data_IF_852048687570
#
_entry.id   IF_852048687570
#
_cell.length_a   1.000
_cell.length_b   1.000
_cell.length_c   1.000
_cell.angle_alpha   90.00
_cell.angle_beta   90.00
_cell.angle_gamma   90.00
#
_symmetry.space_group_name_H-M   'P 1'
#
loop_
_entity.id
_entity.type
_entity.pdbx_description
1 polymer ?
#
# COMPACT_ATOMS: atom_id res chain seq x y z
N UNK A 1 18.34 -24.66 11.41
CA UNK A 1 17.84 -23.14 11.32
C UNK A 1 17.94 -23.31 9.83
N UNK A 2 16.96 -22.79 8.92
CA UNK A 2 16.96 -22.66 7.78
C UNK A 2 16.66 -20.81 7.61
N UNK A 3 17.37 -20.65 7.42
CA UNK A 3 17.33 -18.56 7.97
C UNK A 3 16.74 -18.42 5.75
N UNK A 4 15.47 -18.18 5.65
CA UNK A 4 15.07 -17.25 5.07
C UNK A 4 15.06 -16.00 4.98
N UNK A 5 16.05 -15.82 4.15
CA UNK A 5 16.14 -14.65 3.00
C UNK A 5 15.31 -13.83 2.60
N UNK A 6 14.19 -13.84 2.59
CA UNK A 6 12.69 -13.28 2.13
C UNK A 6 12.98 -11.35 1.88
N UNK A 7 13.78 -10.90 1.50
CA UNK A 7 13.76 -9.95 1.32
C UNK A 7 14.05 -9.18 -0.54
N UNK A 8 12.88 -8.10 -0.86
CA UNK A 8 12.59 -7.43 -1.75
C UNK A 8 14.35 -7.29 -2.27
N UNK A 9 15.18 -6.61 -1.13
CA UNK A 9 16.61 -6.21 -1.55
C UNK A 9 17.42 -6.99 -1.94
N UNK A 10 16.62 -9.03 -2.58
CA UNK A 10 17.74 -10.11 -2.83
C UNK A 10 17.53 -9.49 -4.66
N UNK A 11 16.39 -8.83 -4.74
CA UNK A 11 16.20 -8.64 -6.31
C UNK A 11 16.28 -6.90 -6.59
N UNK A 12 16.87 -5.83 -5.45
CA UNK A 12 16.68 -4.53 -5.76
C UNK A 12 17.58 -3.96 -4.98
N UNK A 13 17.76 -2.65 -5.35
CA UNK A 13 18.43 -1.54 -3.83
C UNK A 13 17.05 -0.85 -3.74
N UNK A 14 16.92 -1.21 -2.48
CA UNK A 14 15.53 -0.88 -1.48
C UNK A 14 15.51 0.88 -0.98
N UNK A 15 14.76 1.90 -1.27
CA UNK A 15 14.96 3.09 -0.62
C UNK A 15 13.52 2.83 -0.24
N UNK A 16 13.77 3.19 1.24
CA UNK A 16 12.66 3.32 2.12
C UNK A 16 12.39 5.16 2.28
N UNK A 17 10.96 5.99 2.63
CA UNK A 17 11.34 7.28 2.73
C UNK A 17 9.94 7.41 3.54
N UNK A 18 10.81 8.31 4.99
CA UNK A 18 8.96 9.00 6.17
C UNK A 18 9.16 10.45 5.54
N UNK A 19 7.99 10.59 4.71
CA UNK A 19 7.31 11.14 4.25
C UNK A 19 5.68 11.28 4.13
N UNK A 20 4.89 12.54 4.56
CA UNK A 20 5.90 14.25 4.83
C UNK A 20 6.51 14.04 6.08
N UNK A 21 6.96 15.76 5.89
CA UNK A 21 7.80 16.11 7.50
C UNK A 21 6.65 15.77 8.92
N UNK A 22 6.59 15.55 9.82
CA UNK A 22 6.11 14.73 11.19
C UNK A 22 5.50 13.56 11.03
N UNK A 23 5.80 12.76 10.04
CA UNK A 23 6.25 11.02 9.74
C UNK A 23 7.62 10.48 10.25
N UNK A 24 7.48 9.59 11.45
CA UNK A 24 8.53 9.13 11.93
C UNK A 24 9.56 9.91 12.57
N UNK A 25 10.54 10.27 11.92
CA UNK A 25 12.41 10.92 12.42
C UNK A 25 11.89 12.28 11.09
N UNK A 26 11.16 12.63 10.14
CA UNK A 26 11.11 13.38 9.15
C UNK A 26 10.37 14.34 9.76
N UNK A 27 11.02 15.50 9.89
CA UNK A 27 10.72 16.83 10.69
C UNK A 27 10.70 18.47 9.94
N UNK A 28 10.02 19.47 10.07
CA UNK A 28 10.42 20.69 9.96
C UNK A 28 10.49 21.53 10.99
N UNK A 29 11.36 22.77 11.10
CA UNK A 29 11.24 23.32 11.76
C UNK A 29 9.92 24.87 11.24
N UNK A 30 9.13 24.53 10.95
CA UNK A 30 8.42 25.75 9.76
C UNK A 30 6.82 24.84 10.20
N UNK A 31 5.99 25.81 10.90
CA UNK A 31 5.04 24.99 11.51
C UNK A 31 3.71 24.60 10.41
N UNK A 32 3.94 25.24 9.62
CA UNK A 32 3.10 25.16 8.20
C UNK A 32 3.05 24.33 7.41
N UNK A 33 4.50 23.57 7.58
CA UNK A 33 4.72 22.11 6.38
C UNK A 33 3.85 21.17 7.11
N UNK A 34 2.98 21.03 8.29
CA UNK A 34 2.72 20.42 9.06
C UNK A 34 0.84 20.50 8.53
N UNK A 35 1.04 21.81 7.77
CA UNK A 35 -0.51 21.57 6.93
C UNK A 35 -0.08 21.16 5.51
N UNK A 36 -0.62 19.92 5.04
CA UNK A 36 -0.01 19.12 4.06
C UNK A 36 -0.97 18.66 3.25
N UNK A 37 -1.27 18.07 2.06
CA UNK A 37 -1.61 17.61 1.02
C UNK A 37 -0.81 16.97 -0.01
N UNK A 38 -1.67 15.91 -1.05
CA UNK A 38 -0.88 14.96 -1.66
C UNK A 38 0.10 15.92 -2.81
N UNK A 39 -0.42 17.45 -3.29
CA UNK A 39 0.35 17.63 -4.39
C UNK A 39 2.23 18.43 -3.63
N UNK A 40 1.52 18.78 -2.46
CA UNK A 40 2.70 19.43 -2.00
C UNK A 40 3.78 17.91 -1.48
N UNK A 41 3.36 16.99 -0.97
CA UNK A 41 3.89 15.67 -0.47
C UNK A 41 4.47 15.18 -2.28
N UNK A 42 4.21 15.50 -3.28
CA UNK A 42 4.96 15.19 -4.57
C UNK A 42 5.93 16.39 -4.81
N UNK A 43 5.28 17.32 -4.35
CA UNK A 43 6.81 18.20 -4.56
C UNK A 43 7.84 18.40 -3.52
N UNK A 44 7.83 17.76 -2.58
CA UNK A 44 8.71 18.26 -1.12
C UNK A 44 9.22 16.29 -1.74
N UNK A 45 8.91 15.52 -2.31
CA UNK A 45 9.08 14.15 -2.57
C UNK A 45 10.03 14.34 -3.87
N UNK A 46 9.86 15.08 -4.81
CA UNK A 46 11.03 15.54 -6.03
C UNK A 46 11.61 15.72 -5.63
N UNK A 47 11.93 16.96 -4.70
CA UNK A 47 13.04 17.49 -4.04
C UNK A 47 13.64 17.30 -3.27
N UNK A 48 13.17 15.99 -2.31
CA UNK A 48 13.93 14.91 -2.14
C UNK A 48 14.81 13.76 -3.01
N UNK A 49 14.46 13.70 -4.10
CA UNK A 49 14.86 12.85 -5.20
C UNK A 49 16.04 13.28 -5.58
N UNK A 50 16.27 14.85 -6.01
CA UNK A 50 17.01 15.53 -6.57
C UNK A 50 18.28 15.23 -6.01
N UNK A 51 18.11 16.05 -4.79
CA UNK A 51 19.32 16.09 -3.58
C UNK A 51 19.49 14.77 -2.89
N UNK A 52 19.11 13.54 -2.97
CA UNK A 52 19.45 12.51 -2.75
C UNK A 52 20.30 11.94 -3.99
N UNK A 53 20.09 12.09 -5.57
CA UNK A 53 20.80 12.01 -6.45
C UNK A 53 22.52 12.28 -6.67
N UNK A 54 21.90 14.06 -5.80
CA UNK A 54 23.28 14.92 -5.40
C UNK A 54 23.87 14.28 -4.89
N UNK A 55 23.55 13.54 -4.19
CA UNK A 55 24.58 12.87 -2.68
C UNK A 55 24.78 11.47 -3.04
N UNK A 56 24.00 10.59 -4.15
CA UNK A 56 24.39 9.31 -4.50
C UNK A 56 24.42 9.06 -5.81
N UNK A 57 25.23 9.95 -6.94
CA UNK A 57 25.45 9.99 -7.91
C UNK A 57 25.48 9.00 -8.60
N UNK A 58 25.63 7.79 -7.81
CA UNK A 58 25.67 6.26 -8.56
C UNK A 58 24.70 5.81 -8.93
N UNK A 59 23.61 6.23 -8.43
CA UNK A 59 22.54 5.71 -8.49
C UNK A 59 21.24 6.39 -9.92
N UNK A 60 22.38 7.65 -10.62
CA UNK A 60 21.86 8.92 -11.41
C UNK A 60 21.28 7.97 -12.80
N UNK A 61 22.20 6.88 -13.04
CA UNK A 61 21.90 5.73 -14.20
C UNK A 61 21.11 4.59 -13.62
N UNK A 62 20.56 4.38 -12.53
CA UNK A 62 19.59 2.99 -12.15
C UNK A 62 18.16 3.09 -12.71
N UNK A 63 17.95 2.14 -12.83
CA UNK A 63 16.32 2.23 -13.47
C UNK A 63 15.47 2.11 -11.95
N UNK A 64 14.77 3.11 -11.95
CA UNK A 64 13.85 3.56 -10.51
C UNK A 64 12.44 3.00 -10.73
N UNK A 65 12.21 2.38 -9.77
CA UNK A 65 10.91 1.67 -9.59
C UNK A 65 9.87 2.80 -8.39
N UNK A 66 8.72 2.97 -8.72
CA UNK A 66 7.89 3.83 -7.90
C UNK A 66 6.93 2.55 -6.96
N UNK A 67 7.16 2.46 -5.80
CA UNK A 67 6.08 1.19 -4.89
C UNK A 67 5.36 1.98 -4.01
N UNK A 68 4.53 1.10 -3.63
CA UNK A 68 3.55 1.74 -2.54
C UNK A 68 2.42 1.13 -1.73
N UNK A 69 1.79 1.23 -0.88
CA UNK A 69 0.52 0.40 0.04
C UNK A 69 -0.59 1.61 0.18
N UNK A 70 -1.42 1.38 0.29
CA UNK A 70 -2.64 1.52 1.07
C UNK A 70 -2.62 3.35 0.16
N UNK A 71 -2.84 4.13 1.00
CA UNK A 71 -2.26 5.40 0.47
C UNK A 71 -1.74 5.84 -0.23
N UNK A 72 -0.33 5.19 -0.51
CA UNK A 72 0.35 5.34 -1.54
C UNK A 72 0.03 5.03 -2.82
N UNK A 73 -2.00 4.64 -2.95
CA UNK A 73 -2.30 4.76 -4.15
C UNK A 73 -2.30 6.07 -4.66
N UNK A 74 -2.29 6.78 -3.52
CA UNK A 74 -2.23 8.62 -4.24
C UNK A 74 -1.29 8.74 -4.33
N UNK A 75 -0.67 8.84 -2.94
CA UNK A 75 1.21 9.45 -3.07
C UNK A 75 1.90 8.98 -4.36
N UNK A 76 1.95 7.68 -4.74
CA UNK A 76 2.79 7.00 -6.07
C UNK A 76 2.50 7.33 -7.17
N UNK A 77 1.07 7.82 -7.65
CA UNK A 77 0.73 8.13 -9.05
C UNK A 77 1.11 9.38 -9.05
N UNK A 78 0.77 10.41 -8.38
CA UNK A 78 1.32 11.85 -8.12
C UNK A 78 3.13 11.99 -8.20
N UNK A 79 3.39 11.27 -7.32
CA UNK A 79 4.52 11.26 -7.45
C UNK A 79 5.67 10.67 -8.47
N UNK A 80 4.74 9.83 -9.24
CA UNK A 80 5.51 9.24 -10.37
C UNK A 80 5.28 10.50 -11.75
N UNK A 81 4.01 11.16 -11.32
CA UNK A 81 3.95 12.29 -12.51
C UNK A 81 4.79 13.43 -12.50
N UNK A 82 5.73 13.50 -11.56
CA UNK A 82 6.09 14.80 -11.51
C UNK A 82 7.77 14.66 -11.76
N UNK A 83 8.68 13.40 -11.64
CA UNK A 83 9.62 13.32 -12.51
C UNK A 83 9.38 12.84 -13.53
N UNK A 84 8.22 12.69 -14.61
CA UNK A 84 8.21 12.68 -15.88
C UNK A 84 8.25 13.84 -16.15
N UNK A 85 7.44 15.13 -15.76
CA UNK A 85 6.91 16.67 -16.25
C UNK A 85 8.83 17.15 -15.70
N UNK A 86 9.37 17.22 -15.03
CA UNK A 86 10.67 16.91 -15.21
C UNK A 86 11.60 16.62 -16.20
N UNK A 87 11.44 15.53 -16.43
CA UNK A 87 12.37 14.83 -17.68
C UNK A 87 11.77 15.18 -19.23
N UNK A 88 10.01 16.62 -19.49
CA UNK A 88 9.87 16.59 -20.28
C UNK A 88 10.55 18.57 -20.34
N UNK A 89 11.21 18.54 -19.52
CA UNK A 89 11.23 20.38 -19.29
C UNK A 89 12.65 20.26 -19.04
N UNK A 90 13.11 19.36 -18.12
CA UNK A 90 15.06 19.41 -18.09
C UNK A 90 15.53 18.51 -19.15
N UNK A 91 16.52 19.06 -19.74
CA UNK A 91 17.61 18.22 -20.33
C UNK A 91 18.96 17.99 -20.09
N UNK A 92 19.10 18.46 -18.78
CA UNK A 92 20.62 17.87 -18.18
C UNK A 92 20.55 16.71 -17.30
N UNK A 93 19.07 16.29 -16.28
CA UNK A 93 19.02 15.48 -15.56
C UNK A 93 17.68 14.33 -15.99
N UNK A 94 17.49 13.86 -16.29
CA UNK A 94 16.50 12.42 -16.68
C UNK A 94 16.13 11.17 -15.68
N UNK A 95 14.93 11.11 -14.84
CA UNK A 95 14.58 9.95 -13.98
C UNK A 95 14.39 9.21 -14.93
N UNK A 96 15.25 7.55 -14.49
CA UNK A 96 15.18 6.46 -15.62
C UNK A 96 13.61 5.54 -14.97
N UNK A 97 12.66 6.53 -14.81
CA UNK A 97 11.38 5.10 -14.37
C UNK A 97 10.88 3.98 -15.34
N UNK A 98 11.23 2.80 -14.88
CA UNK A 98 10.77 1.87 -15.16
C UNK A 98 9.45 1.14 -14.72
N UNK A 99 8.91 1.70 -13.75
CA UNK A 99 7.48 0.98 -13.57
C UNK A 99 7.30 1.51 -11.83
N UNK A 100 5.80 1.61 -12.12
CA UNK A 100 4.98 1.78 -10.86
C UNK A 100 4.08 0.61 -10.33
N UNK A 101 4.09 0.39 -9.07
CA UNK A 101 3.40 -0.58 -8.42
C UNK A 101 2.79 -0.31 -7.14
N UNK A 102 1.47 -0.28 -6.72
CA UNK A 102 0.61 -0.01 -5.90
C UNK A 102 -0.10 -0.97 -5.30
N UNK A 103 0.27 -1.48 -4.05
CA UNK A 103 -0.42 -2.48 -3.26
C UNK A 103 -1.60 -2.55 -2.68
N UNK A 104 -2.69 -2.67 -2.47
CA UNK A 104 -3.98 -2.15 -2.12
C UNK A 104 -4.44 -0.92 -1.93
N UNK A 105 -4.46 -0.34 -2.88
CA UNK A 105 -4.51 1.43 -3.13
C UNK A 105 -5.71 2.00 -3.01
N UNK A 106 -5.62 3.40 -2.10
CA UNK A 106 -7.12 3.74 -2.15
C UNK A 106 -6.61 3.99 -3.95
N UNK A 107 -7.56 4.29 -4.21
CA UNK A 107 -7.57 5.30 -5.69
C UNK A 107 -8.63 6.14 -6.21
N UNK A 108 -9.68 5.62 -5.16
CA UNK A 108 -10.96 6.89 -5.14
C UNK A 108 -12.09 6.36 -4.15
N UNK A 109 -12.44 7.01 -2.81
CA UNK A 109 -13.15 6.69 -2.06
C UNK A 109 -14.51 6.24 -2.48
N UNK A 110 -15.00 7.03 -3.68
CA UNK A 110 -16.29 6.59 -4.28
C UNK A 110 -16.09 4.76 -4.60
N UNK A 111 -15.39 4.51 -4.97
CA UNK A 111 -15.37 2.90 -5.46
C UNK A 111 -14.72 1.84 -4.00
N UNK A 112 -13.88 2.25 -3.01
CA UNK A 112 -12.77 1.69 -2.28
C UNK A 112 -13.77 1.73 -1.21
N UNK A 113 -14.66 2.52 -0.99
CA UNK A 113 -15.69 2.84 0.59
C UNK A 113 -16.52 1.74 0.28
N UNK A 114 -17.50 1.12 -1.21
CA UNK A 114 -18.64 0.79 -1.20
C UNK A 114 -17.94 -0.74 -1.61
N UNK A 115 -17.19 -1.04 -2.04
CA UNK A 115 -16.01 -1.99 -2.19
C UNK A 115 -15.67 -2.75 -0.54
N UNK A 116 -15.53 -1.76 0.41
CA UNK A 116 -15.57 -2.49 1.64
C UNK A 116 -16.86 -3.27 2.32
N UNK A 117 -17.49 -2.43 1.92
CA UNK A 117 -19.00 -3.42 2.44
C UNK A 117 -19.25 -4.51 1.55
N UNK A 118 -19.26 -4.96 0.13
CA UNK A 118 -19.05 -6.19 -0.24
C UNK A 118 -18.59 -6.84 0.15
N UNK A 119 -16.99 -6.37 0.51
CA UNK A 119 -15.68 -7.42 1.51
C UNK A 119 -16.54 -8.37 2.75
N UNK A 120 -17.11 -7.50 3.33
CA UNK A 120 -17.55 -7.74 4.69
C UNK A 120 -18.81 -8.42 4.74
N UNK A 121 -19.54 -8.09 3.41
CA UNK A 121 -21.03 -8.93 3.03
C UNK A 121 -20.41 -10.42 2.46
N UNK A 122 -19.87 -10.64 1.42
CA UNK A 122 -18.86 -12.11 1.13
C UNK A 122 -18.12 -12.72 2.31
N UNK A 123 -17.78 -12.35 2.85
CA UNK A 123 -17.36 -13.15 4.13
C UNK A 123 -17.82 -13.21 5.32
N UNK A 124 -19.54 -12.63 5.27
CA UNK A 124 -20.90 -13.24 6.44
C UNK A 124 -20.53 -12.55 7.44
N UNK A 125 -20.07 -11.42 7.47
CA UNK A 125 -20.19 -10.16 8.18
C UNK A 125 -21.15 -9.21 8.30
N UNK A 126 -21.69 -9.20 7.41
CA UNK A 126 -22.58 -8.09 7.79
C UNK A 126 -23.97 -8.84 7.08
N UNK A 127 -25.31 -8.86 6.94
CA UNK A 127 -26.75 -9.34 6.64
C UNK A 127 -26.43 -9.15 4.98
N UNK A 128 -27.57 -9.32 4.07
CA UNK A 128 -28.07 -9.00 3.04
C UNK A 128 -28.77 -7.33 3.03
N UNK A 129 -29.42 -7.52 4.39
CA UNK A 129 -30.24 -6.02 4.19
C UNK A 129 -29.52 -4.97 4.44
N UNK A 130 -28.26 -5.37 5.49
CA UNK A 130 -26.72 -4.17 5.63
C UNK A 130 -26.60 -3.50 4.49
N UNK A 131 -25.84 -4.55 4.05
CA UNK A 131 -25.19 -4.36 2.26
C UNK A 131 -26.32 -3.95 1.25
N UNK A 132 -27.49 -3.81 1.38
CA UNK A 132 -28.66 -3.75 0.14
C UNK A 132 -28.80 -2.02 0.67
N UNK A 133 -29.11 -2.05 1.93
CA UNK A 133 -29.62 -0.32 2.53
C UNK A 133 -28.07 0.57 2.36
N UNK A 134 -26.90 -0.06 2.63
CA UNK A 134 -26.08 0.98 2.07
C UNK A 134 -25.63 1.09 0.91
N UNK A 135 -25.76 0.11 -0.14
CA UNK A 135 -25.65 0.36 -1.42
C UNK A 135 -26.25 0.97 -2.03
N UNK A 136 -28.44 1.19 -1.42
CA UNK A 136 -28.88 1.73 -2.14
C UNK A 136 -29.25 3.32 -1.50
N UNK A 137 -28.85 3.53 -0.47
CA UNK A 137 -29.29 4.72 0.73
C UNK A 137 -28.03 5.38 0.61
N UNK A 138 -26.67 5.46 0.50
CA UNK A 138 -25.22 5.67 0.92
C UNK A 138 -25.31 6.59 -0.52
N UNK A 139 -24.77 8.08 -0.74
CA UNK A 139 -24.09 8.20 -1.90
C UNK A 139 -22.68 7.80 -1.21
N UNK A 140 -22.02 7.78 -2.24
CA UNK A 140 -20.56 7.70 -1.82
C UNK A 140 -19.87 8.39 -3.43
N UNK A 141 -20.35 9.27 -3.70
CA UNK A 141 -19.36 10.16 -4.54
C UNK A 141 -19.30 11.61 -3.93
N UNK A 142 -19.76 12.10 -2.31
CA UNK A 142 -19.66 13.18 -1.50
C UNK A 142 -18.56 12.59 -0.30
N UNK A 143 -17.99 11.35 -0.02
CA UNK A 143 -17.37 11.05 0.58
C UNK A 143 -16.14 11.85 1.66
N UNK A 144 -15.91 12.49 2.40
CA UNK A 144 -14.18 12.76 3.24
C UNK A 144 -13.83 11.49 3.77
N UNK A 145 -12.60 11.84 4.08
CA UNK A 145 -11.94 11.04 5.24
C UNK A 145 -12.48 10.79 6.70
N UNK A 146 -13.36 12.03 6.81
CA UNK A 146 -13.97 12.00 8.24
C UNK A 146 -15.45 11.14 8.18
N UNK A 147 -16.09 11.36 7.22
CA UNK A 147 -17.38 10.96 6.89
C UNK A 147 -18.18 11.20 5.73
N UNK A 148 -19.09 10.14 5.19
CA UNK A 148 -20.07 10.36 4.17
C UNK A 148 -20.71 12.45 4.67
N UNK A 149 -20.43 13.10 3.67
CA UNK A 149 -21.45 14.33 3.68
C UNK A 149 -22.73 14.04 2.89
N UNK A 150 -23.87 14.43 3.76
CA UNK A 150 -25.33 14.51 3.35
C UNK A 150 -25.46 13.79 2.94
N UNK A 151 -25.55 12.06 3.83
CA UNK A 151 -26.26 11.02 3.62
C UNK A 151 -27.78 11.03 4.78
N UNK A 152 -28.32 9.93 4.18
CA UNK A 152 -29.55 10.13 4.88
C UNK A 152 -29.12 9.44 6.46
N UNK A 153 -30.56 9.65 7.40
CA UNK A 153 -30.08 8.76 8.37
C UNK A 153 -30.24 7.40 8.32
N UNK A 154 -31.16 6.59 7.41
CA UNK A 154 -31.19 5.45 6.87
C UNK A 154 -29.67 4.90 6.32
N UNK A 155 -28.60 5.59 5.68
CA UNK A 155 -27.35 5.05 5.30
C UNK A 155 -26.96 5.13 6.79
N UNK A 156 -26.61 6.01 7.89
CA UNK A 156 -25.73 6.38 8.69
C UNK A 156 -26.38 5.15 9.34
N UNK A 157 -27.34 4.94 10.11
CA UNK A 157 -27.54 3.96 10.69
C UNK A 157 -27.18 2.56 10.02
N UNK A 158 -27.30 2.24 9.00
CA UNK A 158 -26.43 1.31 8.31
C UNK A 158 -25.04 0.83 8.51
N UNK A 159 -24.33 2.21 8.13
CA UNK A 159 -23.12 2.12 8.45
C UNK A 159 -22.31 1.97 9.80
N UNK A 160 -23.27 2.79 10.57
CA UNK A 160 -23.49 2.65 12.10
C UNK A 160 -23.54 0.63 12.74
N UNK A 161 -24.49 0.44 12.28
CA UNK A 161 -24.90 -0.96 12.76
C UNK A 161 -23.67 -2.32 12.11
N UNK A 162 -23.10 -1.95 10.76
CA UNK A 162 -22.09 -2.24 10.02
C UNK A 162 -20.81 -1.91 11.06
N UNK A 163 -20.33 -1.15 11.20
CA UNK A 163 -19.20 -0.53 12.11
C UNK A 163 -19.83 -1.21 13.50
N UNK A 164 -20.66 -1.55 14.21
CA UNK A 164 -21.26 -2.22 15.49
C UNK A 164 -20.36 -3.56 15.41
N UNK A 165 -21.31 -4.08 14.51
CA UNK A 165 -20.82 -5.80 13.99
C UNK A 165 -19.19 -6.03 13.68
N UNK A 166 -18.90 -5.30 13.07
CA UNK A 166 -17.45 -5.61 12.70
C UNK A 166 -16.76 -5.02 14.12
N UNK A 167 -17.06 -4.34 15.03
CA UNK A 167 -16.50 -4.15 16.32
C UNK A 167 -14.59 -3.96 16.24
N UNK A 168 -14.38 -3.94 17.44
CA UNK A 168 -12.83 -4.03 17.84
C UNK A 168 -12.21 -5.59 17.42
N UNK A 169 -13.28 -6.26 17.37
CA UNK A 169 -12.73 -8.03 17.60
C UNK A 169 -11.91 -8.44 16.04
N UNK A 170 -12.50 -7.37 14.63
CA UNK A 170 -11.71 -7.76 13.39
C UNK A 170 -11.16 -6.82 13.35
N UNK A 171 -9.58 -7.12 12.82
CA UNK A 171 -8.76 -6.76 11.73
C UNK A 171 -9.51 -6.01 10.40
N UNK A 172 -10.04 -4.46 10.66
CA UNK A 172 -10.05 -4.60 9.05
C UNK A 172 -8.88 -4.38 7.88
N UNK A 173 -7.87 -4.38 8.46
CA UNK A 173 -6.98 -4.98 7.45
C UNK A 173 -6.41 -6.76 7.15
N UNK A 174 -6.70 -6.79 7.81
CA UNK A 174 -7.06 -8.53 7.90
C UNK A 174 -8.00 -9.37 8.41
N UNK A 175 -9.35 -9.56 7.32
CA UNK A 175 -10.48 -9.79 8.06
C UNK A 175 -10.57 -11.53 8.48
N UNK A 176 -9.13 -12.41 8.26
CA UNK A 176 -9.70 -13.62 8.28
C UNK A 176 -8.71 -14.13 9.43
N UNK A 177 -7.87 -13.73 9.70
CA UNK A 177 -6.66 -13.52 10.72
C UNK A 177 -7.62 -13.12 12.77
N UNK A 178 -7.15 -13.27 13.87
CA UNK A 178 -7.71 -12.99 15.54
C UNK A 178 -7.09 -11.81 15.02
N UNK A 179 -7.73 -10.63 16.13
CA UNK A 179 -6.93 -9.51 16.73
C UNK A 179 -5.35 -10.34 17.70
N UNK A 180 -4.65 -8.71 17.18
CA UNK A 180 -3.62 -8.91 17.93
C UNK A 180 -3.21 -8.54 19.22
N UNK A 181 -3.53 -9.20 20.42
CA UNK A 181 -3.23 -8.46 21.98
C UNK A 181 -1.62 -8.33 21.99
N UNK A 182 -1.55 -7.01 22.60
CA UNK A 182 -0.23 -6.26 23.46
C UNK A 182 0.88 -8.01 23.88
N UNK A 183 2.00 -8.10 23.71
CA UNK A 183 2.80 -8.38 23.78
C UNK A 183 3.37 -8.96 25.24
N UNK A 184 2.84 -8.03 26.46
CA UNK A 184 2.57 -8.14 27.83
C UNK A 184 1.01 -9.06 27.83
N UNK A 185 -0.42 -8.65 27.73
CA UNK A 185 -1.41 -9.47 27.33
C UNK A 185 -0.64 -11.01 26.81
N UNK A 186 -0.36 -11.19 25.48
CA UNK A 186 0.20 -12.50 25.16
C UNK A 186 1.20 -13.21 25.86
N UNK A 187 2.16 -12.14 27.05
CA UNK A 187 2.59 -13.39 27.41
C UNK A 187 2.31 -13.82 29.01
N UNK A 188 1.02 -12.55 29.28
CA UNK A 188 0.51 -13.49 30.25
C UNK A 188 -0.64 -14.41 29.88
N UNK A 189 -1.20 -14.21 28.91
CA UNK A 189 -2.11 -15.58 28.03
C UNK A 189 -1.07 -16.91 28.12
N UNK A 190 0.53 -16.78 28.03
CA UNK A 190 1.25 -18.09 27.67
C UNK A 190 1.58 -18.63 29.05
N UNK A 191 1.83 -17.47 30.01
CA UNK A 191 1.96 -17.94 31.02
C UNK A 191 1.00 -18.70 32.29
N UNK A 192 -0.76 -18.14 31.78
CA UNK A 192 -1.31 -18.93 32.19
C UNK A 192 -1.61 -19.95 31.51
N UNK A 193 -0.50 -20.74 30.56
CA UNK A 193 -0.50 -21.82 29.74
C UNK A 193 -2.36 -21.76 28.45
N UNK A 194 -2.45 -20.54 28.55
CA UNK A 194 -3.99 -20.52 27.58
C UNK A 194 -3.47 -20.57 26.27
N UNK A 195 -2.30 -20.23 25.40
CA UNK A 195 -1.83 -20.38 24.38
C UNK A 195 -0.78 -21.17 24.35
N UNK A 196 -0.79 -22.37 23.81
CA UNK A 196 -0.47 -23.36 23.99
C UNK A 196 0.22 -23.56 22.41
N UNK A 197 0.54 -22.88 21.79
CA UNK A 197 1.38 -22.94 20.09
C UNK A 197 2.38 -21.29 20.07
N UNK A 198 3.28 -21.72 19.56
CA UNK A 198 3.93 -20.75 18.81
C UNK A 198 4.01 -21.08 17.79
N UNK A 199 3.01 -20.37 16.70
CA UNK A 199 2.78 -20.57 15.40
C UNK A 199 4.24 -20.33 14.80
N UNK A 200 4.89 -21.29 14.08
CA UNK A 200 5.78 -21.25 12.83
C UNK A 200 5.10 -20.08 11.76
N UNK A 201 4.13 -19.62 12.05
CA UNK A 201 4.46 -18.98 10.90
C UNK A 201 4.99 -17.43 10.46
N UNK A 202 4.99 -16.35 10.09
CA UNK A 202 5.04 -15.07 10.27
C UNK A 202 4.26 -14.46 11.43
N UNK A 203 4.40 -13.39 12.64
CA UNK A 203 4.32 -13.08 13.53
C UNK A 203 3.78 -11.80 13.13
N UNK A 204 2.33 -11.82 12.78
CA UNK A 204 1.93 -10.43 12.35
C UNK A 204 1.22 -9.55 13.46
N UNK A 205 2.20 -9.58 14.71
CA UNK A 205 1.58 -8.34 15.76
C UNK A 205 2.52 -8.03 16.27
N UNK A 206 3.54 -7.53 15.19
CA UNK A 206 4.96 -7.11 15.70
C UNK A 206 4.68 -4.83 15.83
N UNK A 207 3.33 -4.85 15.92
CA UNK A 207 2.83 -2.57 16.23
C UNK A 207 3.83 -2.63 17.77
N UNK A 208 4.08 -2.92 18.74
CA UNK A 208 4.57 -2.45 19.78
C UNK A 208 5.79 -2.71 19.89
N UNK A 209 6.73 -3.65 19.35
CA UNK A 209 7.95 -4.03 18.88
C UNK A 209 8.68 -3.14 18.16
N UNK A 210 7.88 -2.55 17.39
CA UNK A 210 8.53 -1.56 16.62
C UNK A 210 8.81 -0.40 16.56
N UNK A 211 7.49 -0.14 17.29
CA UNK A 211 7.71 1.40 18.42
C UNK A 211 8.34 1.29 19.41
N UNK A 212 8.68 0.38 20.13
CA UNK A 212 9.77 -0.03 21.70
C UNK A 212 10.97 0.27 20.27
N UNK A 213 11.25 -0.64 18.90
CA UNK A 213 13.16 -0.80 18.82
C UNK A 213 13.40 0.55 18.19
N UNK A 214 12.55 1.05 17.51
CA UNK A 214 12.64 2.61 16.91
C UNK A 214 12.85 3.91 17.78
N UNK A 215 12.51 3.89 18.90
CA UNK A 215 12.98 4.81 20.26
C UNK A 215 13.98 4.44 21.12
N UNK A 216 14.45 3.57 20.52
CA UNK A 216 15.61 3.00 21.24
C UNK A 216 16.93 3.65 20.90
N UNK A 217 17.62 4.45 22.07
CA UNK A 217 18.73 5.39 21.45
C UNK A 217 19.74 4.81 21.04
N UNK A 218 20.15 3.49 21.04
CA UNK A 218 21.27 3.33 20.24
C UNK A 218 20.62 2.85 18.85
N UNK A 219 19.31 2.36 18.25
CA UNK A 219 19.09 2.22 17.28
C UNK A 219 19.04 3.34 16.55
N UNK A 220 18.27 4.70 17.20
CA UNK A 220 18.51 5.93 16.42
C UNK A 220 19.66 6.43 15.98
N UNK A 221 20.84 6.54 16.85
CA UNK A 221 22.49 6.38 16.90
C UNK A 221 22.82 5.63 15.63
N UNK A 222 22.67 4.54 15.60
CA UNK A 222 23.03 3.53 14.84
C UNK A 222 22.63 3.52 13.02
N UNK A 223 21.16 4.48 13.23
CA UNK A 223 20.52 4.58 11.86
C UNK A 223 20.84 6.22 11.60
N UNK A 224 21.38 7.04 12.51
CA UNK A 224 21.67 8.56 12.15
C UNK A 224 19.88 9.23 12.20
N UNK A 225 19.24 8.65 12.80
CA UNK A 225 18.33 9.47 12.98
C UNK A 225 18.02 10.29 14.02
N UNK A 226 16.90 11.01 14.02
CA UNK A 226 16.55 11.79 15.16
C UNK A 226 17.83 12.27 16.01
N UNK A 227 18.55 13.08 14.99
CA UNK A 227 19.66 13.87 15.36
C UNK A 227 19.74 15.41 15.83
N UNK A 228 18.22 16.08 15.85
CA UNK A 228 17.86 16.82 16.32
C UNK A 228 16.89 16.75 17.69
N UNK A 229 16.79 15.81 18.16
CA UNK A 229 16.10 15.22 19.38
C UNK A 229 14.75 15.76 19.32
N UNK A 230 13.93 15.18 18.52
CA UNK A 230 12.66 15.53 17.88
C UNK A 230 11.46 15.26 19.70
N UNK A 231 10.92 16.09 19.89
CA UNK A 231 9.93 16.28 21.21
C UNK A 231 9.30 14.62 20.79
N UNK A 232 8.46 14.30 19.89
CA UNK A 232 7.91 13.46 20.10
C UNK A 232 9.12 12.23 19.88
N UNK A 233 8.34 11.02 19.83
CA UNK A 233 9.37 9.76 19.69
C UNK A 233 8.27 8.93 18.35
N UNK A 234 9.33 8.27 18.15
CA UNK A 234 8.84 7.52 16.68
C UNK A 234 7.55 7.07 17.16
N UNK A 235 6.65 7.34 15.86
CA UNK A 235 5.29 6.48 15.46
C UNK A 235 5.10 5.54 14.07
N UNK A 236 4.63 4.81 13.36
CA UNK A 236 4.23 4.36 12.33
C UNK A 236 3.27 5.32 11.97
N UNK A 237 2.74 5.81 12.71
CA UNK A 237 1.30 7.17 12.02
C UNK A 237 2.13 8.37 12.94
N UNK A 238 1.67 9.57 12.25
CA UNK A 238 1.66 10.38 12.95
C UNK A 238 0.34 11.24 12.98
N UNK A 239 -0.25 11.47 13.80
CA UNK A 239 -0.77 12.53 14.24
C UNK A 239 -0.93 13.88 14.48
N UNK A 240 0.50 14.60 14.06
CA UNK A 240 0.53 16.00 13.82
C UNK A 240 0.38 16.80 12.77
N UNK A 241 0.04 15.85 11.35
CA UNK A 241 -0.38 16.25 10.20
C UNK A 241 -1.83 16.80 10.34
N UNK A 242 -1.82 17.81 10.21
CA UNK A 242 -3.14 18.53 9.23
C UNK A 242 -3.33 18.49 7.54
N UNK A 243 -3.86 16.81 7.33
CA UNK A 243 -3.74 16.51 6.16
C UNK A 243 -5.10 17.43 5.76
N UNK A 244 -5.05 17.46 4.04
CA UNK A 244 -6.24 18.11 3.41
C UNK A 244 -7.39 16.50 3.57
N UNK A 245 -8.45 17.09 3.69
CA UNK A 245 -9.89 16.24 3.75
C UNK A 245 -10.02 15.94 2.54
N UNK A 246 -10.27 16.82 1.46
CA UNK A 246 -10.23 16.54 -0.09
C UNK A 246 -9.63 15.66 -0.85
N UNK A 247 -8.45 15.34 -0.13
CA UNK A 247 -7.46 14.75 -1.29
C UNK A 247 -7.64 13.56 -1.43
N UNK A 248 -8.51 12.67 -0.54
CA UNK A 248 -8.69 11.41 -0.83
C UNK A 248 -10.01 11.48 -1.78
N UNK A 249 -10.29 12.06 -2.20
CA UNK A 249 -11.49 12.35 -3.76
C UNK A 249 -10.97 12.59 -4.70
N UNK A 250 -9.75 12.36 -4.62
CA UNK A 250 -8.94 12.69 -6.11
C UNK A 250 -9.20 11.61 -6.78
N UNK A 251 -9.53 11.68 -8.08
CA UNK A 251 -9.49 10.28 -8.62
C UNK A 251 -8.37 9.76 -9.44
N UNK A 252 -7.56 9.20 -8.88
CA UNK A 252 -5.94 8.85 -9.24
C UNK A 252 -6.05 8.06 -10.86
N UNK A 253 -7.11 7.96 -11.53
CA UNK A 253 -7.31 7.16 -13.30
C UNK A 253 -6.61 8.25 -13.84
N UNK A 254 -6.60 9.26 -14.05
CA UNK A 254 -5.99 10.12 -15.14
C UNK A 254 -4.52 10.46 -15.25
N UNK A 255 -4.37 10.23 -13.79
CA UNK A 255 -2.77 10.45 -13.34
C UNK A 255 -2.34 8.88 -13.71
N UNK A 256 -2.58 7.64 -13.23
CA UNK A 256 -2.14 6.50 -13.82
C UNK A 256 -2.27 6.16 -15.53
N UNK A 257 -3.23 6.81 -15.93
CA UNK A 257 -3.41 6.56 -17.42
C UNK A 257 -2.33 7.63 -18.53
N UNK A 258 -1.55 8.83 -17.87
CA UNK A 258 -0.61 9.56 -17.82
C UNK A 258 0.51 8.37 -17.95
N UNK A 259 0.59 8.18 -16.84
CA UNK A 259 1.91 7.11 -16.76
C UNK A 259 1.79 6.18 -17.49
N UNK A 260 0.70 5.53 -18.12
CA UNK A 260 0.48 4.51 -18.88
C UNK A 260 1.04 4.93 -20.07
N UNK A 261 0.51 5.93 -20.91
CA UNK A 261 0.86 6.74 -22.44
C UNK A 261 2.59 6.81 -22.47
N UNK A 262 3.06 7.34 -20.87
CA UNK A 262 4.59 7.40 -21.35
C UNK A 262 5.19 6.14 -21.35
N UNK A 263 4.47 4.82 -21.47
CA UNK A 263 5.10 3.33 -21.84
C UNK A 263 5.58 3.11 -20.60
N UNK A 264 5.40 3.69 -19.35
CA UNK A 264 5.47 3.13 -17.61
C UNK A 264 4.36 1.77 -17.60
N UNK A 265 4.80 0.35 -17.35
CA UNK A 265 4.31 -0.48 -16.51
C UNK A 265 3.68 0.03 -15.27
N UNK A 266 2.29 -0.51 -15.32
CA UNK A 266 1.79 0.14 -13.78
C UNK A 266 1.04 -1.05 -13.50
N UNK A 267 1.67 -1.78 -12.17
CA UNK A 267 1.12 -2.99 -11.54
C UNK A 267 0.00 -2.55 -10.16
N UNK A 268 -1.35 -3.00 -10.18
CA UNK A 268 -2.19 -2.74 -8.96
C UNK A 268 -2.35 -3.77 -8.43
N UNK A 269 -2.41 -4.65 -7.30
CA UNK A 269 -2.90 -4.98 -6.99
C UNK A 269 -4.49 -4.87 -5.80
N UNK A 270 -4.72 -6.17 -5.89
CA UNK A 270 -6.15 -6.20 -5.57
C UNK A 270 -8.01 -4.90 -5.72
N UNK A 271 -7.59 -4.23 -6.15
CA UNK A 271 -8.60 -3.09 -6.66
C UNK A 271 -8.99 -3.19 -8.25
N UNK A 272 -9.79 -3.37 -8.67
CA UNK A 272 -9.84 -3.81 -9.88
C UNK A 272 -9.78 -3.05 -11.34
N UNK A 273 -9.08 -2.52 -12.11
CA UNK A 273 -8.25 -1.59 -12.91
C UNK A 273 -9.24 -2.02 -14.06
N UNK A 274 -10.05 -2.66 -14.67
CA UNK A 274 -10.99 -2.24 -15.76
C UNK A 274 -11.44 -1.22 -16.40
N UNK A 275 -12.15 -0.29 -15.65
CA UNK A 275 -12.38 1.16 -16.04
C UNK A 275 -10.93 1.75 -16.97
N UNK A 276 -9.79 1.97 -15.79
CA UNK A 276 -8.64 1.98 -16.88
C UNK A 276 -7.87 1.95 -17.93
N UNK A 277 -8.02 0.06 -17.98
CA UNK A 277 -8.05 -0.22 -19.00
C UNK A 277 -8.80 -0.29 -20.09
N UNK A 278 -10.16 0.36 -20.17
CA UNK A 278 -11.42 0.90 -20.79
C UNK A 278 -10.82 1.91 -21.18
N UNK A 279 -10.35 3.05 -20.53
CA UNK A 279 -10.11 4.22 -21.02
C UNK A 279 -8.83 4.77 -21.54
N UNK A 280 -8.28 3.47 -21.55
CA UNK A 280 -6.93 3.58 -22.60
C UNK A 280 -6.90 2.88 -23.73
N UNK A 281 -8.07 2.25 -24.09
CA UNK A 281 -8.51 1.11 -25.34
C UNK A 281 -7.47 0.23 -24.92
N UNK A 282 -7.36 -0.73 -23.80
CA UNK A 282 -6.45 -1.83 -23.84
C UNK A 282 -7.12 -3.18 -24.02
N UNK A 283 -6.95 -3.69 -24.57
CA UNK A 283 -7.24 -4.94 -25.24
C UNK A 283 -6.52 -5.82 -24.07
N UNK A 284 -7.34 -7.27 -23.37
CA UNK A 284 -6.83 -8.15 -22.52
C UNK A 284 -5.97 -8.87 -23.23
N UNK A 285 -4.72 -8.56 -23.07
CA UNK A 285 -3.56 -9.56 -23.23
C UNK A 285 -3.39 -11.26 -22.54
N UNK A 286 -3.79 -10.82 -21.29
CA UNK A 286 -3.83 -12.26 -20.67
C UNK A 286 -5.08 -11.92 -19.65
N UNK A 287 -6.01 -13.11 -19.83
CA UNK A 287 -7.55 -13.24 -19.30
C UNK A 287 -7.28 -13.74 -18.07
N UNK A 288 -8.03 -12.83 -17.00
CA UNK A 288 -8.30 -13.44 -15.54
C UNK A 288 -7.81 -14.98 -15.42
N UNK A 289 -6.51 -15.03 -14.95
CA UNK A 289 -6.25 -16.83 -14.55
C UNK A 289 -5.78 -16.47 -13.35
N UNK A 290 -5.13 -18.08 -13.14
CA UNK A 290 -4.89 -18.29 -11.75
C UNK A 290 -2.88 -17.72 -12.37
N UNK A 291 -2.34 -17.43 -11.35
CA UNK A 291 -0.77 -17.67 -10.99
C UNK A 291 -0.52 -18.43 -10.08
N UNK A 292 1.04 -19.11 -10.35
CA UNK A 292 1.84 -19.88 -9.16
C UNK A 292 2.45 -19.86 -8.82
N UNK A 293 2.83 -19.84 -7.57
CA UNK A 293 4.13 -19.76 -6.49
C UNK A 293 4.61 -21.31 -5.83
N UNK A 294 5.47 -21.96 -5.98
CA UNK A 294 5.59 -23.15 -5.44
C UNK A 294 4.81 -24.38 -5.77
N UNK A 295 4.18 -24.35 -6.62
CA UNK A 295 3.04 -25.61 -7.10
C UNK A 295 2.31 -25.80 -6.38
N UNK A 296 1.61 -24.02 -6.18
CA UNK A 296 0.71 -23.19 -5.05
C UNK A 296 0.28 -22.29 -5.78
N UNK A 297 -1.50 -22.25 -5.86
CA UNK A 297 -1.65 -20.64 -6.47
C UNK A 297 -1.41 -19.90 -5.56
N UNK A 298 -0.65 -18.72 -6.56
CA UNK A 298 -0.61 -17.44 -5.77
C UNK A 298 -1.31 -16.67 -5.86
N UNK A 299 -2.15 -16.52 -6.44
CA UNK A 299 -3.48 -15.91 -6.60
C UNK A 299 -4.16 -15.36 -8.69
N UNK A 300 -4.56 -14.56 -8.68
CA UNK A 300 -5.32 -14.35 -10.28
C UNK A 300 -4.71 -13.14 -10.90
N UNK A 301 -4.26 -12.77 -12.29
CA UNK A 301 -3.54 -12.09 -12.65
C UNK A 301 -4.51 -11.94 -13.85
N UNK A 302 -4.81 -10.65 -14.26
CA UNK A 302 -5.27 -10.13 -15.71
C UNK A 302 -4.28 -8.99 -16.23
N UNK A 303 -3.55 -9.40 -17.77
CA UNK A 303 -3.21 -8.42 -18.04
C UNK A 303 -3.65 -7.53 -19.41
N UNK A 304 -3.60 -5.77 -19.27
CA UNK A 304 -3.92 -5.25 -20.23
C UNK A 304 -3.09 -4.78 -21.42
N UNK A 305 -3.00 -4.53 -22.59
CA UNK A 305 -2.05 -3.89 -22.96
C UNK A 305 -0.35 -4.18 -22.86
N UNK A 306 0.40 -5.09 -22.38
CA UNK A 306 1.09 -5.19 -21.28
C UNK A 306 2.00 -4.19 -20.52
N UNK A 307 1.40 -3.43 -20.09
CA UNK A 307 1.76 -1.79 -19.67
C UNK A 307 1.12 -1.79 -18.19
N UNK A 308 -0.72 -2.71 -18.37
CA UNK A 308 -1.20 -2.59 -17.13
C UNK A 308 -1.58 -3.87 -16.75
N UNK A 309 -1.23 -4.20 -15.43
CA UNK A 309 -1.31 -5.56 -14.67
C UNK A 309 -1.95 -5.46 -13.46
N UNK A 310 -3.17 -6.40 -13.40
CA UNK A 310 -3.77 -6.28 -12.07
C UNK A 310 -3.89 -7.89 -11.58
N UNK A 311 -3.15 -7.87 -10.30
CA UNK A 311 -3.09 -9.02 -9.53
C UNK A 311 -3.72 -9.22 -8.35
N UNK A 312 -3.83 -10.36 -7.58
CA UNK A 312 -4.45 -10.62 -6.28
C UNK A 312 -3.53 -11.42 -5.88
N UNK A 313 -3.37 -11.60 -4.59
CA UNK A 313 -2.76 -12.55 -3.50
C UNK A 313 -3.23 -13.07 -2.94
N UNK A 314 -3.23 -14.59 -3.66
CA UNK A 314 -4.45 -15.25 -2.51
C UNK A 314 -3.72 -15.55 -0.99
N UNK A 315 -4.76 -15.39 -0.03
CA UNK A 315 -4.56 -15.08 1.17
C UNK A 315 -3.47 -13.99 1.66
N UNK A 316 -3.43 -12.97 0.97
CA UNK A 316 -2.99 -12.06 1.53
C UNK A 316 -4.43 -10.52 2.30
N UNK A 317 -3.33 -10.36 3.47
CA UNK A 317 -4.33 -8.90 3.71
C UNK A 317 -3.87 -7.87 3.34
N UNK A 318 -4.25 -6.45 4.16
CA UNK A 318 -3.76 -5.31 3.60
C UNK A 318 -2.39 -4.80 3.41
N UNK A 319 -1.41 -5.08 4.34
CA UNK A 319 -0.24 -5.58 3.82
C UNK A 319 0.39 -6.77 3.34
N UNK A 320 0.73 -6.53 1.95
CA UNK A 320 1.06 -8.00 0.98
C UNK A 320 2.26 -8.71 1.65
N UNK A 321 3.28 -8.09 1.92
CA UNK A 321 4.86 -8.45 1.94
C UNK A 321 4.41 -9.23 3.20
N UNK A 322 3.65 -8.22 4.29
CA UNK A 322 3.43 -8.75 5.66
C UNK A 322 3.08 -10.61 5.46
N UNK A 323 1.29 -10.70 4.95
CA UNK A 323 0.98 -11.79 5.61
C UNK A 323 1.12 -12.82 4.37
N UNK A 324 1.73 -12.52 3.45
CA UNK A 324 2.24 -13.85 2.49
C UNK A 324 3.72 -13.10 1.40
N UNK A 325 4.98 -13.12 2.68
CA UNK A 325 6.10 -12.56 1.56
C UNK A 325 6.90 -13.31 0.78
N UNK A 326 7.03 -14.65 1.00
CA UNK A 326 7.21 -15.52 -0.34
C UNK A 326 6.11 -15.05 -1.71
N UNK A 327 5.27 -15.04 -1.56
CA UNK A 327 4.32 -14.86 -3.17
C UNK A 327 4.52 -13.48 -3.44
N UNK A 328 4.81 -12.23 -2.30
CA UNK A 328 5.26 -10.69 -2.39
C UNK A 328 6.41 -10.81 -3.33
N UNK A 329 7.48 -11.52 -2.61
CA UNK A 329 8.80 -11.33 -3.34
C UNK A 329 8.52 -11.64 -4.70
N UNK A 330 7.72 -12.69 -4.97
CA UNK A 330 7.72 -13.51 -6.68
C UNK A 330 7.12 -12.56 -7.27
N UNK A 331 6.01 -11.97 -6.60
CA UNK A 331 5.05 -10.93 -7.32
C UNK A 331 6.40 -9.36 -8.01
N UNK A 332 6.89 -9.23 -6.90
CA UNK A 332 7.88 -7.69 -6.78
C UNK A 332 9.12 -8.28 -8.01
N UNK A 333 10.19 -9.64 -8.00
CA UNK A 333 10.57 -10.07 -8.69
C UNK A 333 10.38 -9.45 -10.02
N UNK A 334 8.90 -10.62 -10.18
CA UNK A 334 8.20 -10.28 -11.78
C UNK A 334 8.04 -9.19 -12.06
N UNK A 335 7.40 -7.92 -11.06
CA UNK A 335 7.43 -6.78 -11.88
C UNK A 335 8.83 -5.93 -11.73
N UNK A 336 9.79 -6.07 -11.09
CA UNK A 336 11.13 -5.77 -11.36
C UNK A 336 12.01 -5.99 -12.66
N UNK A 337 12.06 -7.57 -12.97
CA UNK A 337 11.96 -7.60 -14.43
C UNK A 337 11.24 -7.89 -15.52
N UNK A 338 10.64 -7.25 -15.51
CA UNK A 338 9.46 -7.09 -16.60
C UNK A 338 8.33 -8.30 -16.89
N UNK A 339 8.57 -10.22 -16.08
CA UNK A 339 8.58 -11.02 -16.01
C UNK A 339 6.95 -11.14 -15.52
N UNK A 340 6.03 -11.89 -16.71
CA UNK A 340 4.58 -11.96 -16.82
C UNK A 340 4.94 -12.97 -15.84
N UNK A 341 3.58 -13.66 -14.49
CA UNK A 341 3.40 -14.19 -13.62
C UNK A 341 3.13 -15.57 -14.21
N UNK A 342 4.13 -16.78 -13.70
CA UNK A 342 3.83 -18.11 -14.00
C UNK A 342 2.29 -18.50 -14.32
N UNK A 343 1.82 -18.90 -15.20
CA UNK A 343 0.96 -19.70 -15.35
C UNK A 343 0.72 -21.20 -15.39
N UNK A 344 1.64 -21.83 -14.93
CA UNK A 344 2.02 -23.32 -14.53
C UNK A 344 2.41 -23.68 -13.44
N UNK A 345 2.33 -24.50 -12.81
CA UNK A 345 3.15 -25.29 -11.45
C UNK A 345 4.26 -25.89 -11.95
N UNK A 346 4.97 -25.76 -13.55
CA UNK A 346 6.24 -26.16 -13.58
C UNK A 346 7.43 -25.33 -13.84
N UNK A 347 8.26 -25.78 -12.70
CA UNK A 347 9.64 -24.66 -12.38
C UNK A 347 10.27 -25.04 -13.46
N UNK A 348 10.66 -23.88 -14.68
CA UNK A 348 11.46 -24.11 -15.72
C UNK A 348 12.90 -24.90 -14.33
N UNK A 349 13.12 -26.15 -15.33
CA UNK A 349 14.67 -26.59 -14.51
C UNK A 349 15.61 -25.75 -15.52
N UNK A 350 16.08 -24.70 -14.71
CA UNK A 350 17.15 -23.93 -15.09
C UNK A 350 16.53 -22.41 -14.52
N UNK A 351 17.01 -21.98 -13.51
CA UNK A 351 17.47 -20.38 -13.13
C UNK A 351 18.00 -20.79 -12.09
#
# INVERSE_FOLDING_TARGET
>A
MKEFHLSSSAASNLLFVESPAGVGWSYSNTSSDYTIGDAKIADDMHMFFLKWYDKFPEFKSRELFLTGESYAGHCIPQLAEVPLDHNAQSPDFKFNIKGVAISNPLLRLNWDIPATFKIFWSHGMISDEIRLKIMNECDFDDNTFASPHNVTDTCNNAISQSKSIIGHYINKYDMILDVCYPSIVNQELRLRKMATKISVGVDVCMTYERHFYFNLPEVQKALHANRTKLLNPWFMCSNVLHYSDTDGNINMLPILKKIIQNHIPVWVFRTLVKELAQDVDFKITVSHETWFHKGQVGGWATEYGNLLTFATVRAAAHMVPYAQPSRALHLFSSFVYGRRLPNTTHIPMDD
#
